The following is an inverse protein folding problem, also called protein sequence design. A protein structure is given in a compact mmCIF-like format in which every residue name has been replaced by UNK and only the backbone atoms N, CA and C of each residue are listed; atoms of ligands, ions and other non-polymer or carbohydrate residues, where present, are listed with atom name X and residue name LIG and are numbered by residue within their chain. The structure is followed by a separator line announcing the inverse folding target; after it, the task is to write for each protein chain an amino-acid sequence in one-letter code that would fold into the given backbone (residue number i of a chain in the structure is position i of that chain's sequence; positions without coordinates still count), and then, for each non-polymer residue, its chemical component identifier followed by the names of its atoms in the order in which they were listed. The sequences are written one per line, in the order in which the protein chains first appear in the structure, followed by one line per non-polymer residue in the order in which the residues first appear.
data_IF_381601563591
#
_entry.id   IF_381601563591
#
_cell.length_a   1.000
_cell.length_b   1.000
_cell.length_c   1.000
_cell.angle_alpha   90.00
_cell.angle_beta   90.00
_cell.angle_gamma   90.00
#
_symmetry.space_group_name_H-M   'P 1'
#
loop_
_entity.id
_entity.type
_entity.pdbx_description
1 polymer ?
#
# COMPACT_ATOMS: atom_id res chain seq x y z
N UNK A 1 13.24 9.56 -29.71
CA UNK A 1 12.71 10.45 -27.72
C UNK A 1 12.77 9.11 -27.25
N UNK A 2 13.83 8.90 -25.99
CA UNK A 2 13.84 7.64 -25.58
C UNK A 2 12.80 7.82 -24.37
N UNK A 3 12.09 5.89 -24.25
CA UNK A 3 11.72 6.21 -23.26
C UNK A 3 11.75 6.14 -22.05
N UNK A 4 13.53 6.10 -21.54
CA UNK A 4 13.51 6.63 -20.28
C UNK A 4 14.02 7.86 -19.86
N UNK A 5 13.83 8.76 -20.65
CA UNK A 5 13.95 10.14 -20.55
C UNK A 5 12.52 11.00 -19.32
N UNK A 6 11.70 10.06 -19.94
CA UNK A 6 10.07 10.23 -19.21
C UNK A 6 10.13 9.87 -18.10
N UNK A 7 10.87 8.66 -17.32
CA UNK A 7 10.84 8.78 -16.12
C UNK A 7 11.98 9.43 -15.28
N UNK A 8 12.73 9.92 -15.78
CA UNK A 8 13.50 10.51 -15.15
C UNK A 8 12.97 12.12 -14.40
N UNK A 9 11.83 12.50 -14.80
CA UNK A 9 11.36 13.56 -14.62
C UNK A 9 10.79 13.67 -13.40
N UNK A 10 10.45 12.82 -12.84
CA UNK A 10 9.55 12.72 -11.35
C UNK A 10 10.60 11.88 -10.53
N UNK A 11 11.96 11.98 -10.23
CA UNK A 11 12.62 11.20 -9.74
C UNK A 11 13.23 12.58 -8.90
N UNK A 12 12.73 13.04 -7.54
CA UNK A 12 13.65 14.08 -6.72
C UNK A 12 14.76 13.76 -6.42
N UNK A 13 15.96 15.17 -6.73
CA UNK A 13 17.51 14.87 -6.73
C UNK A 13 17.21 16.13 -5.52
N UNK A 14 18.83 16.57 -4.87
CA UNK A 14 18.95 17.82 -4.08
C UNK A 14 18.69 18.59 -4.57
N UNK A 15 19.49 18.98 -5.58
CA UNK A 15 19.33 20.09 -6.73
C UNK A 15 17.77 20.75 -6.96
N UNK A 16 17.14 19.45 -7.27
CA UNK A 16 15.39 20.06 -7.37
C UNK A 16 14.93 20.94 -6.26
N UNK A 17 15.22 20.40 -5.05
CA UNK A 17 14.83 20.89 -3.75
C UNK A 17 15.50 22.53 -3.22
N UNK A 18 16.57 22.89 -3.53
CA UNK A 18 17.29 23.85 -3.77
C UNK A 18 16.69 24.73 -4.77
N UNK A 19 16.31 24.33 -5.88
CA UNK A 19 15.95 25.03 -7.01
C UNK A 19 14.03 25.67 -6.77
N UNK A 20 13.57 25.07 -5.59
CA UNK A 20 12.14 24.96 -5.43
C UNK A 20 11.11 24.29 -6.52
N UNK A 21 11.79 23.09 -7.43
CA UNK A 21 10.72 22.64 -8.65
C UNK A 21 9.35 22.21 -8.08
N UNK A 22 8.24 22.99 -7.87
CA UNK A 22 7.02 22.85 -7.00
C UNK A 22 6.33 21.64 -7.43
N UNK A 23 6.22 20.85 -8.75
CA UNK A 23 5.73 20.03 -8.85
C UNK A 23 6.43 18.49 -8.23
N UNK A 24 7.81 18.56 -8.06
CA UNK A 24 8.13 17.46 -7.02
C UNK A 24 8.51 18.20 -5.46
N UNK A 25 8.52 19.15 -5.57
CA UNK A 25 8.43 19.86 -3.54
C UNK A 25 6.70 19.13 -3.10
N UNK A 26 6.05 19.77 -3.90
CA UNK A 26 4.64 18.95 -3.74
C UNK A 26 4.19 17.65 -3.77
N UNK A 27 5.01 17.28 -4.63
CA UNK A 27 5.04 15.39 -4.90
C UNK A 27 5.72 14.63 -3.13
N UNK A 28 6.74 15.43 -2.83
CA UNK A 28 7.82 15.02 -1.66
C UNK A 28 6.61 15.44 -0.29
N UNK A 29 5.96 16.52 -0.65
CA UNK A 29 5.11 17.00 1.16
C UNK A 29 3.80 16.02 1.01
N UNK A 30 3.22 15.46 -0.29
CA UNK A 30 2.18 14.59 -0.43
C UNK A 30 2.40 13.10 0.29
N UNK A 31 3.81 12.94 -0.83
CA UNK A 31 4.21 11.45 0.33
C UNK A 31 4.29 11.36 1.87
N UNK A 32 4.80 12.58 2.39
CA UNK A 32 5.57 12.89 3.70
C UNK A 32 3.49 12.74 4.88
N UNK A 33 2.52 13.09 4.13
CA UNK A 33 1.47 13.45 4.76
C UNK A 33 0.59 12.16 4.54
N UNK A 34 0.73 10.97 3.40
CA UNK A 34 0.69 9.96 3.27
C UNK A 34 1.33 9.29 3.88
N UNK A 35 2.17 9.03 4.26
CA UNK A 35 2.82 8.06 4.93
C UNK A 35 2.14 8.38 6.39
N UNK A 36 1.80 9.30 6.91
CA UNK A 36 1.19 9.63 8.22
C UNK A 36 -0.04 9.27 8.36
N UNK A 37 -0.81 9.87 7.47
CA UNK A 37 -2.42 9.37 7.36
C UNK A 37 -2.74 7.86 7.37
N UNK A 38 -1.50 7.36 6.71
CA UNK A 38 -1.98 5.82 6.82
C UNK A 38 -1.14 4.86 7.90
N UNK A 39 -0.33 5.03 8.23
CA UNK A 39 0.46 4.78 9.38
C UNK A 39 -0.44 3.68 10.20
N UNK A 40 -1.62 3.63 10.04
CA UNK A 40 -2.62 3.20 11.58
C UNK A 40 -3.63 2.45 10.48
N UNK A 41 -3.31 1.94 9.55
CA UNK A 41 -4.39 1.43 8.39
C UNK A 41 -3.59 0.03 7.97
N UNK A 42 -3.54 -0.70 9.07
CA UNK A 42 -2.75 -2.12 8.99
C UNK A 42 -3.22 -3.02 10.08
N UNK A 43 -3.86 -3.84 10.04
CA UNK A 43 -4.78 -4.74 10.58
C UNK A 43 -4.29 -5.32 11.90
N UNK A 44 -2.55 -5.52 11.96
CA UNK A 44 -1.59 -5.43 13.02
C UNK A 44 -1.98 -4.38 13.81
N UNK A 45 -2.24 -3.57 13.67
CA UNK A 45 -2.82 -1.79 14.51
C UNK A 45 -3.89 -1.79 14.84
N UNK A 46 -5.27 -2.28 13.92
CA UNK A 46 -6.70 -2.28 13.95
C UNK A 46 -7.44 -3.29 13.76
N UNK A 47 -7.41 -4.26 14.71
CA UNK A 47 -8.29 -5.41 14.87
C UNK A 47 -9.48 -5.23 13.90
N UNK A 48 -10.23 -4.05 14.20
CA UNK A 48 -11.27 -3.97 13.82
C UNK A 48 -11.81 -3.91 12.39
N UNK A 49 -10.53 -4.32 11.37
CA UNK A 49 -10.48 -4.59 10.23
C UNK A 49 -10.86 -5.37 9.39
N UNK A 50 -10.87 -6.66 10.53
CA UNK A 50 -11.49 -7.96 10.09
C UNK A 50 -12.76 -8.13 9.90
N UNK A 51 -13.72 -7.14 9.98
CA UNK A 51 -15.46 -6.69 10.01
C UNK A 51 -14.88 -6.61 8.31
N UNK A 52 -14.21 -6.16 7.35
CA UNK A 52 -13.97 -5.90 6.24
C UNK A 52 -13.29 -7.56 5.46
N UNK A 53 -13.46 -8.47 5.98
CA UNK A 53 -13.01 -9.90 5.18
C UNK A 53 -14.52 -9.46 4.55
N UNK A 54 -14.15 -10.65 3.40
CA UNK A 54 -15.95 -11.39 2.46
C UNK A 54 -16.22 -12.60 3.01
N UNK A 55 -16.98 -13.21 2.21
CA UNK A 55 -16.93 -14.30 2.15
C UNK A 55 -16.40 -15.44 1.35
N UNK A 56 -15.53 -16.24 1.97
CA UNK A 56 -14.31 -17.36 0.87
C UNK A 56 -13.02 -16.27 0.96
N UNK A 57 -12.81 -15.29 1.17
CA UNK A 57 -11.54 -14.69 1.59
C UNK A 57 -10.90 -14.87 2.89
N UNK A 58 -9.37 -15.22 2.55
CA UNK A 58 -8.73 -15.15 4.04
C UNK A 58 -8.62 -14.40 4.94
N UNK A 59 -7.74 -14.36 5.89
CA UNK A 59 -6.90 -13.01 6.75
C UNK A 59 -6.03 -12.81 6.07
N UNK A 60 -5.08 -13.71 5.33
CA UNK A 60 -4.07 -13.37 4.65
C UNK A 60 -3.90 -12.43 3.08
N UNK A 61 -5.11 -12.76 2.89
CA UNK A 61 -5.84 -12.31 1.78
C UNK A 61 -5.97 -10.81 2.50
N UNK A 62 -7.27 -10.21 3.49
CA UNK A 62 -6.85 -9.09 3.70
C UNK A 62 -5.83 -8.37 4.44
N UNK A 63 -4.54 -8.95 4.77
CA UNK A 63 -3.24 -8.39 5.12
C UNK A 63 -2.40 -7.95 3.51
N UNK A 64 -2.87 -8.86 3.00
CA UNK A 64 -1.92 -8.09 1.22
C UNK A 64 -2.81 -6.92 0.42
N UNK A 65 -3.81 -5.78 1.29
CA UNK A 65 -4.11 -4.75 0.48
C UNK A 65 -3.37 -3.82 0.88
N UNK A 66 -3.36 -2.74 0.11
CA UNK A 66 -2.59 -1.79 0.11
C UNK A 66 -3.58 -1.20 1.08
N UNK A 67 -2.95 0.37 2.02
CA UNK A 67 -3.89 0.83 2.62
C UNK A 67 -4.45 1.45 1.69
N UNK A 68 -4.96 1.72 0.75
CA UNK A 68 -5.86 2.28 -0.55
C UNK A 68 -6.92 1.59 -0.57
N UNK A 69 -6.81 0.34 -0.76
CA UNK A 69 -7.18 -0.79 -0.89
C UNK A 69 -8.51 -1.14 0.33
N UNK A 70 -7.68 -0.73 1.48
CA UNK A 70 -8.53 -1.26 2.75
C UNK A 70 -9.67 0.33 2.87
N UNK A 71 -9.07 1.10 2.71
CA UNK A 71 -9.79 2.12 3.20
C UNK A 71 -11.27 2.29 2.14
N UNK A 72 -10.93 1.57 0.37
CA UNK A 72 -11.80 1.56 -0.34
C UNK A 72 -12.74 0.65 -0.06
N UNK A 73 -12.45 -0.59 0.78
CA UNK A 73 -13.34 -1.91 1.26
C UNK A 73 -13.91 -1.14 2.37
N UNK A 74 -12.99 -0.97 3.24
CA UNK A 74 -14.02 0.44 4.24
C UNK A 74 -15.04 1.13 3.93
N UNK A 75 -14.87 2.01 2.69
CA UNK A 75 -15.63 3.11 2.25
C UNK A 75 -16.93 1.81 2.30
N UNK A 76 -16.62 0.82 1.30
CA UNK A 76 -18.16 -0.16 0.67
C UNK A 76 -18.75 -0.80 1.64
N UNK A 77 -17.72 -1.04 2.40
CA UNK A 77 -18.53 -2.07 3.71
C UNK A 77 -19.72 -1.16 4.22
N UNK A 78 -19.52 0.33 4.77
CA UNK A 78 -20.17 1.58 4.94
C UNK A 78 -21.10 1.67 3.68
N UNK A 79 -21.02 1.74 3.00
CA UNK A 79 -22.13 1.83 1.74
C UNK A 79 -23.42 0.73 1.37
N UNK A 80 -22.54 -0.36 1.49
CA UNK A 80 -23.17 -1.47 1.53
C UNK A 80 -24.43 -1.57 2.64
N UNK A 81 -24.19 -1.17 3.94
CA UNK A 81 -24.77 -0.91 4.93
C UNK A 81 -25.95 0.22 4.96
N UNK A 82 -25.74 0.81 4.14
CA UNK A 82 -26.55 2.18 4.14
C UNK A 82 -27.44 1.72 2.39
N UNK A 83 -27.46 0.62 2.35
CA UNK A 83 -28.13 0.29 0.59
C UNK A 83 -27.58 1.14 -0.79
N UNK A 84 -26.25 1.77 -0.23
CA UNK A 84 -26.00 2.62 -1.33
C UNK A 84 -24.82 1.30 -2.48
N UNK A 85 -24.73 2.29 -3.99
CA UNK A 85 -23.79 1.54 -4.97
C UNK A 85 -22.53 1.64 -4.36
N UNK A 86 -21.43 0.31 -3.94
CA UNK A 86 -19.93 0.79 -4.05
C UNK A 86 -19.29 1.64 -5.18
N UNK A 87 -18.67 2.00 -4.35
CA UNK A 87 -17.52 2.76 -5.59
C UNK A 87 -15.83 2.02 -5.65
N UNK A 88 -15.34 2.23 -7.24
CA UNK A 88 -14.11 1.79 -7.12
C UNK A 88 -12.90 2.73 -7.16
N UNK A 89 -12.67 3.84 -6.77
CA UNK A 89 -12.39 5.18 -6.71
C UNK A 89 -12.36 6.24 -6.12
N UNK A 90 -12.14 6.85 -5.27
CA UNK A 90 -11.90 8.30 -4.76
C UNK A 90 -11.74 9.44 -5.60
N UNK A 91 -12.23 9.05 -7.16
CA UNK A 91 -12.13 10.35 -7.76
C UNK A 91 -13.11 10.46 -8.36
N UNK A 92 -13.68 10.16 -9.58
CA UNK A 92 -15.12 9.51 -10.09
C UNK A 92 -16.23 9.43 -9.49
N UNK A 93 -16.05 8.48 -8.43
CA UNK A 93 -17.12 8.01 -8.13
C UNK A 93 -17.80 8.37 -6.78
N UNK A 94 -16.83 9.31 -6.27
CA UNK A 94 -17.72 10.67 -5.26
C UNK A 94 -17.75 11.99 -5.89
N UNK A 95 -17.57 12.36 -6.89
CA UNK A 95 -17.97 13.65 -7.43
C UNK A 95 -19.69 14.23 -6.87
N UNK A 96 -20.81 13.39 -6.97
CA UNK A 96 -21.62 13.43 -6.38
C UNK A 96 -21.58 13.95 -4.88
N UNK A 97 -20.91 13.86 -4.31
CA UNK A 97 -21.11 13.37 -2.70
C UNK A 97 -21.95 12.73 -2.19
N UNK A 98 -22.85 11.58 -3.09
CA UNK A 98 -23.44 10.76 -2.31
C UNK A 98 -23.05 10.13 -1.20
N UNK A 99 -21.83 9.26 -1.98
CA UNK A 99 -20.81 8.39 -1.31
C UNK A 99 -20.55 8.49 0.22
N UNK A 100 -19.68 10.26 0.08
CA UNK A 100 -19.76 11.05 1.43
C UNK A 100 -20.84 10.76 2.19
N UNK A 101 -21.80 11.29 1.75
CA UNK A 101 -23.20 11.52 2.59
C UNK A 101 -23.70 10.24 3.50
N UNK A 102 -23.39 9.33 2.94
CA UNK A 102 -24.22 7.62 3.04
C UNK A 102 -23.02 7.59 4.28
N UNK A 103 -21.81 7.20 3.74
CA UNK A 103 -20.05 6.90 4.81
C UNK A 103 -20.81 7.79 6.25
N UNK A 104 -20.36 8.93 5.90
CA UNK A 104 -20.81 10.29 7.34
C UNK A 104 -22.01 9.77 8.03
N UNK A 105 -23.22 9.35 7.21
CA UNK A 105 -23.97 9.01 8.43
C UNK A 105 -24.07 7.54 8.78
N UNK A 106 -23.81 6.99 8.27
CA UNK A 106 -23.24 5.47 8.80
C UNK A 106 -22.13 5.85 10.29
N UNK A 107 -21.18 6.26 9.92
CA UNK A 107 -20.28 6.26 10.82
C UNK A 107 -20.83 7.32 12.42
N UNK A 108 -21.71 8.35 11.87
CA UNK A 108 -22.14 8.85 12.76
C UNK A 108 -23.17 8.36 13.43
N UNK A 109 -24.10 7.37 13.06
CA UNK A 109 -24.90 6.68 13.86
C UNK A 109 -24.24 5.86 14.56
N UNK A 110 -23.18 4.85 14.37
CA UNK A 110 -22.12 4.07 14.95
C UNK A 110 -21.36 4.52 15.96
N UNK A 111 -21.36 5.72 16.09
CA UNK A 111 -20.69 6.62 16.84
C UNK A 111 -21.53 7.06 18.34
N UNK A 112 -22.79 7.42 17.97
CA UNK A 112 -24.53 7.80 18.74
C UNK A 112 -24.77 6.35 19.26
N UNK A 113 -24.38 5.17 18.80
CA UNK A 113 -25.02 3.98 19.41
C UNK A 113 -23.59 3.65 20.19
N UNK A 114 -22.51 3.87 20.47
CA UNK A 114 -21.35 3.97 21.41
C UNK A 114 -21.55 5.28 22.55
N UNK A 115 -22.32 5.86 22.84
CA UNK A 115 -22.81 6.98 24.13
C UNK A 115 -21.75 8.15 23.58
N UNK A 116 -21.29 8.37 22.43
CA UNK A 116 -20.91 10.13 21.83
C UNK A 116 -22.16 10.91 21.78
N UNK A 117 -21.71 11.91 22.46
CA UNK A 117 -22.67 13.09 22.37
C UNK A 117 -23.02 13.47 21.40
N UNK A 118 -22.54 13.09 20.12
CA UNK A 118 -22.68 13.55 18.78
C UNK A 118 -24.11 13.09 18.32
N UNK A 119 -25.29 13.23 18.62
CA UNK A 119 -26.60 13.34 17.98
C UNK A 119 -26.84 13.67 16.77
N UNK A 120 -26.49 13.02 15.57
CA UNK A 120 -26.43 14.15 14.37
C UNK A 120 -27.23 12.96 12.96
N UNK A 121 -28.12 13.41 12.90
CA UNK A 121 -28.72 12.93 11.75
C UNK A 121 -28.07 13.93 10.09
N UNK A 122 -27.81 13.00 9.74
CA UNK A 122 -26.94 14.15 8.41
C UNK A 122 -28.29 14.29 7.75
N UNK A 123 -29.36 15.31 7.53
CA UNK A 123 -29.97 15.70 6.51
C UNK A 123 -29.28 16.28 4.96
N UNK A 124 -29.56 15.31 4.42
CA UNK A 124 -29.29 15.90 2.56
C UNK A 124 -30.26 16.88 2.30
N UNK A 125 -30.36 18.03 2.45
CA UNK A 125 -30.75 19.11 2.17
C UNK A 125 -30.20 19.15 -0.05
N UNK A 126 -31.65 19.39 -0.37
CA UNK A 126 -30.79 20.09 -2.38
C UNK A 126 -30.47 21.02 -1.95
N UNK A 127 -29.40 21.10 -2.62
CA UNK A 127 -28.51 22.52 -2.97
C UNK A 127 -28.51 22.72 -4.41
N UNK A 128 -28.86 24.01 -4.95
CA UNK A 128 -28.58 24.59 -6.11
C UNK A 128 -27.03 24.47 -6.61
N UNK A 129 -26.99 22.51 -6.67
CA UNK A 129 -25.49 22.25 -7.78
C UNK A 129 -24.51 22.21 -6.97
N UNK A 130 -23.76 20.72 -7.40
CA UNK A 130 -23.17 20.14 -6.67
C UNK A 130 -21.70 20.71 -5.80
N UNK A 131 -21.68 22.05 -6.32
CA UNK A 131 -20.59 22.26 -4.83
C UNK A 131 -21.07 22.83 -4.09
N UNK A 132 -22.25 23.18 -3.49
CA UNK A 132 -23.55 23.64 -2.78
C UNK A 132 -23.26 22.20 -1.98
N UNK A 133 -23.43 21.26 -3.13
CA UNK A 133 -23.55 19.35 -2.23
C UNK A 133 -22.59 19.44 -1.71
N UNK A 134 -21.45 19.81 -1.96
CA UNK A 134 -20.10 19.24 -1.55
C UNK A 134 -19.71 19.60 -0.27
N UNK A 135 -19.90 21.24 -0.45
CA UNK A 135 -20.18 22.23 0.90
C UNK A 135 -20.79 21.83 1.94
N UNK A 136 -22.03 20.97 1.90
CA UNK A 136 -22.55 20.93 3.08
C UNK A 136 -22.56 19.25 3.16
N UNK A 137 -21.99 18.68 2.75
CA UNK A 137 -21.07 17.28 2.79
C UNK A 137 -19.92 17.20 3.86
N UNK A 138 -19.53 18.61 3.55
CA UNK A 138 -18.27 19.12 4.70
C UNK A 138 -18.58 19.92 5.89
N UNK A 139 -19.69 20.05 5.65
CA UNK A 139 -20.55 20.83 7.04
C UNK A 139 -20.68 19.72 8.06
N UNK A 140 -21.20 18.15 7.36
CA UNK A 140 -21.49 17.14 8.28
C UNK A 140 -20.33 17.38 8.93
N UNK A 141 -19.21 16.74 8.00
CA UNK A 141 -17.51 16.47 8.30
C UNK A 141 -17.22 17.24 9.45
N UNK A 142 -17.59 18.35 8.97
CA UNK A 142 -16.88 19.48 10.17
C UNK A 142 -17.45 18.92 11.73
N UNK A 143 -18.71 18.57 12.01
CA UNK A 143 -19.69 18.52 12.62
C UNK A 143 -18.99 16.89 13.97
N UNK A 144 -18.20 16.57 12.89
CA UNK A 144 -17.24 15.14 13.66
C UNK A 144 -16.55 15.73 13.45
N UNK A 145 -15.65 16.82 13.33
CA UNK A 145 -14.22 17.65 13.22
C UNK A 145 -13.53 16.67 12.08
N UNK A 146 -14.00 15.88 10.94
CA UNK A 146 -13.58 15.35 10.08
C UNK A 146 -13.19 16.31 8.77
N UNK A 147 -13.33 17.32 8.79
CA UNK A 147 -13.15 18.48 7.88
C UNK A 147 -11.67 18.79 7.73
N UNK A 148 -11.06 18.14 7.09
CA UNK A 148 -9.56 18.35 6.82
C UNK A 148 -9.25 18.04 5.04
N UNK A 149 -8.21 18.23 4.53
CA UNK A 149 -7.58 17.81 3.31
C UNK A 149 -8.50 18.50 2.14
N UNK A 150 -9.53 18.20 1.92
CA UNK A 150 -10.72 18.49 0.60
C UNK A 150 -11.55 19.82 0.78
N UNK A 151 -11.64 20.43 -0.40
CA UNK A 151 -12.51 21.50 -0.65
C UNK A 151 -13.98 20.92 -1.07
N UNK A 152 -14.63 22.13 -1.30
CA UNK A 152 -15.93 21.66 -2.18
C UNK A 152 -15.50 21.10 -3.17
N UNK A 153 -14.68 22.20 -4.31
CA UNK A 153 -14.17 21.91 -5.31
C UNK A 153 -13.26 20.84 -5.61
N UNK A 154 -12.66 20.65 -4.80
CA UNK A 154 -11.43 19.26 -5.09
C UNK A 154 -12.71 18.20 -5.34
N UNK A 155 -14.08 17.66 -4.64
CA UNK A 155 -14.94 16.79 -4.07
C UNK A 155 -15.71 16.32 -5.52
N UNK A 156 -15.52 17.99 -6.33
CA UNK A 156 -16.27 18.22 -7.41
C UNK A 156 -15.41 17.38 -8.79
N UNK A 157 -14.62 18.28 -8.27
CA UNK A 157 -13.33 17.98 -9.79
C UNK A 157 -12.80 16.24 -9.47
N UNK A 158 -13.11 15.32 -8.48
CA UNK A 158 -12.88 14.50 -8.06
C UNK A 158 -11.07 14.21 -7.87
N UNK A 159 -10.56 15.08 -6.80
CA UNK A 159 -9.02 14.68 -6.89
C UNK A 159 -8.76 14.03 -5.46
N UNK A 160 -8.01 12.91 -6.40
CA UNK A 160 -7.60 11.71 -5.78
C UNK A 160 -7.11 11.91 -4.59
N UNK A 161 -5.80 12.24 -4.34
CA UNK A 161 -4.83 12.46 -3.02
C UNK A 161 -5.39 13.21 -2.26
N UNK A 162 -6.58 14.52 -2.31
CA UNK A 162 -7.30 14.96 -1.67
C UNK A 162 -8.44 14.62 -0.95
N UNK A 163 -9.00 13.67 -1.80
CA UNK A 163 -10.37 12.92 -1.23
C UNK A 163 -9.97 11.50 -0.43
N UNK A 164 -9.10 10.42 -1.25
CA UNK A 164 -8.01 9.62 -0.88
C UNK A 164 -7.71 10.37 1.26
N UNK A 165 -7.08 11.49 1.19
CA UNK A 165 -6.77 11.85 2.72
C UNK A 165 -7.80 12.10 3.36
N UNK A 166 -9.01 12.64 2.70
CA UNK A 166 -10.13 12.60 3.83
C UNK A 166 -11.02 11.85 4.61
N UNK A 167 -11.24 10.53 3.87
CA UNK A 167 -11.24 8.91 3.78
C UNK A 167 -10.35 8.59 4.62
N UNK A 168 -8.79 8.78 4.80
CA UNK A 168 -8.05 8.54 5.70
C UNK A 168 -8.08 8.83 7.02
N UNK A 169 -8.18 10.12 7.04
CA UNK A 169 -8.45 11.35 8.25
C UNK A 169 -9.87 10.49 9.11
N UNK A 170 -10.70 10.49 7.67
CA UNK A 170 -12.54 9.85 8.71
C UNK A 170 -12.04 8.63 8.98
N UNK A 171 -11.64 7.68 8.97
CA UNK A 171 -11.06 6.36 9.41
C UNK A 171 -10.58 6.17 10.62
N UNK A 172 -9.25 7.12 10.34
CA UNK A 172 -8.36 7.21 11.70
C UNK A 172 -9.29 7.61 12.99
N UNK A 173 -10.42 8.76 12.49
CA UNK A 173 -10.85 9.32 13.96
C UNK A 173 -12.04 8.65 13.74
N UNK A 174 -12.47 7.65 13.17
CA UNK A 174 -13.92 6.78 13.48
C UNK A 174 -13.79 5.91 12.33
N UNK A 175 -13.07 4.67 12.46
CA UNK A 175 -12.96 3.32 12.09
C UNK A 175 -14.80 2.85 11.87
N UNK A 176 -15.27 2.79 13.13
CA UNK A 176 -16.88 2.35 13.23
C UNK A 176 -16.85 1.03 12.47
N UNK A 177 -16.35 -0.07 12.80
CA UNK A 177 -15.88 -1.07 12.81
C UNK A 177 -16.28 -1.57 14.27
N UNK A 178 -17.33 -3.37 14.32
CA UNK A 178 -17.25 -3.67 15.48
C UNK A 178 -15.85 -5.25 15.17
N UNK A 179 -15.68 -5.68 15.96
CA UNK A 179 -14.85 -6.97 16.29
C UNK A 179 -15.72 -8.23 16.27
N UNK A 180 -16.06 -8.62 15.10
CA UNK A 180 -16.82 -9.90 14.78
C UNK A 180 -16.13 -10.49 16.19
N UNK A 181 -17.34 -11.11 16.66
CA UNK A 181 -17.00 -11.97 18.26
C UNK A 181 -17.17 -13.69 17.71
N UNK A 182 -16.90 -14.44 16.80
CA UNK A 182 -17.44 -15.50 16.55
C UNK A 182 -15.86 -15.90 15.54
N UNK A 183 -14.59 -14.79 15.96
CA UNK A 183 -13.40 -15.40 14.94
C UNK A 183 -12.27 -15.26 16.14
N UNK A 184 -11.73 -16.59 16.75
CA UNK A 184 -11.11 -17.16 17.17
C UNK A 184 -9.81 -17.46 16.63
N UNK A 185 -9.41 -15.74 16.09
CA UNK A 185 -7.95 -15.94 15.63
C UNK A 185 -7.19 -15.51 16.50
N UNK A 186 -6.05 -16.20 16.81
CA UNK A 186 -4.71 -15.77 17.58
C UNK A 186 -4.17 -14.70 17.54
N UNK A 187 -4.26 -13.29 17.86
CA UNK A 187 -3.88 -12.36 17.74
C UNK A 187 -2.36 -12.12 17.99
N UNK A 188 -1.92 -12.80 18.94
CA UNK A 188 -0.49 -12.86 18.90
C UNK A 188 0.13 -13.67 17.78
N UNK A 189 -0.25 -14.31 17.34
CA UNK A 189 0.44 -14.63 15.65
C UNK A 189 0.15 -14.03 14.25
N UNK A 190 -0.51 -12.96 14.07
CA UNK A 190 -0.73 -11.65 13.15
C UNK A 190 0.63 -10.91 14.18
N UNK A 191 1.65 -11.08 13.92
CA UNK A 191 2.71 -10.31 14.07
C UNK A 191 2.94 -9.46 13.33
N UNK A 192 2.87 -7.96 12.82
CA UNK A 192 3.33 -7.09 12.47
C UNK A 192 4.75 -6.96 12.15
N UNK A 193 5.05 -6.01 10.65
CA UNK A 193 6.27 -5.94 10.44
C UNK A 193 7.33 -5.86 11.12
N UNK A 194 8.17 -6.63 11.33
CA UNK A 194 9.34 -6.82 12.21
C UNK A 194 10.28 -5.41 11.53
N UNK A 195 11.68 -5.33 12.72
CA UNK A 195 12.01 -3.91 12.12
C UNK A 195 13.31 -4.05 10.98
N UNK A 196 13.40 -5.52 11.51
CA UNK A 196 14.29 -6.37 10.16
C UNK A 196 13.70 -6.36 8.71
N UNK A 197 12.52 -6.87 8.47
CA UNK A 197 11.74 -7.08 7.34
C UNK A 197 11.33 -5.27 6.29
N UNK A 198 11.06 -4.27 7.38
CA UNK A 198 10.98 -3.35 6.95
C UNK A 198 12.35 -2.41 7.04
N UNK A 199 13.55 -2.92 7.62
CA UNK A 199 14.77 -2.46 6.88
C UNK A 199 14.88 -3.06 5.23
N UNK A 200 15.14 -4.45 4.92
CA UNK A 200 14.91 -5.12 3.93
C UNK A 200 13.90 -3.97 3.13
N UNK A 201 12.53 -4.02 2.87
CA UNK A 201 11.66 -3.21 2.23
C UNK A 201 11.67 -2.18 1.93
N UNK A 202 12.24 -1.21 2.92
CA UNK A 202 12.73 0.01 2.66
C UNK A 202 13.56 0.18 1.30
N UNK A 203 14.52 -0.23 1.70
CA UNK A 203 16.22 -0.98 1.27
C UNK A 203 15.77 -1.17 -0.12
N UNK A 204 15.15 -2.47 -1.13
CA UNK A 204 14.41 -2.99 -1.88
C UNK A 204 13.69 -1.10 -2.92
N UNK A 205 12.97 -0.49 -1.92
CA UNK A 205 12.39 0.27 -2.59
C UNK A 205 13.16 1.45 -2.78
N UNK A 206 13.96 1.63 -1.91
CA UNK A 206 15.31 2.91 -2.45
C UNK A 206 16.12 2.42 -3.85
N UNK A 207 15.96 1.46 -4.01
CA UNK A 207 16.76 0.84 -5.43
C UNK A 207 16.05 0.98 -6.43
N UNK A 208 14.33 1.81 -6.24
CA UNK A 208 13.83 1.77 -7.62
C UNK A 208 13.34 0.28 -8.29
N UNK A 209 12.82 -0.63 -7.21
CA UNK A 209 12.41 -1.90 -7.80
C UNK A 209 11.44 -1.59 -7.96
N UNK A 210 10.56 -2.26 -9.24
CA UNK A 210 9.61 -2.54 -9.82
C UNK A 210 8.52 -3.72 -10.02
N UNK A 211 7.71 -4.42 -9.53
CA UNK A 211 6.61 -3.48 -8.82
C UNK A 211 7.31 -3.04 -7.20
N UNK A 212 6.46 -1.99 -6.66
CA UNK A 212 6.84 -1.46 -5.56
C UNK A 212 6.88 -2.95 -4.35
N UNK A 213 7.57 -3.11 -3.62
CA UNK A 213 7.37 -4.22 -2.54
C UNK A 213 6.74 -3.04 -1.23
N UNK A 214 5.51 -3.98 -0.86
CA UNK A 214 4.40 -3.18 0.18
C UNK A 214 4.67 -4.50 1.61
N UNK A 215 4.41 -5.92 0.72
CA UNK A 215 4.37 -7.01 1.42
C UNK A 215 5.39 -7.93 0.82
N UNK A 216 6.03 -8.13 2.34
CA UNK A 216 7.92 -8.06 2.24
C UNK A 216 8.20 -9.89 1.25
N UNK A 217 6.74 -10.81 1.64
CA UNK A 217 7.19 -12.36 1.73
C UNK A 217 6.40 -12.62 -0.10
N UNK A 218 5.35 -11.80 -0.55
CA UNK A 218 4.26 -11.74 -0.82
C UNK A 218 4.49 -11.08 -2.30
N UNK A 219 5.10 -10.27 -2.27
CA UNK A 219 5.42 -9.21 -3.42
C UNK A 219 7.37 -9.90 -3.86
N UNK A 220 7.76 -10.64 -3.51
CA UNK A 220 8.75 -10.99 -3.82
C UNK A 220 8.50 -12.96 -4.54
N UNK A 221 7.43 -13.52 -4.34
CA UNK A 221 7.11 -14.73 -4.29
C UNK A 221 7.44 -15.49 -5.88
N UNK A 222 7.77 -14.89 -6.82
CA UNK A 222 8.04 -14.91 -8.05
C UNK A 222 9.29 -14.61 -8.25
N UNK A 223 10.47 -14.00 -7.29
CA UNK A 223 11.87 -13.51 -7.98
C UNK A 223 11.74 -12.36 -8.67
N UNK A 224 10.99 -12.16 -8.96
CA UNK A 224 11.38 -10.65 -10.08
C UNK A 224 11.91 -9.49 -9.35
N UNK A 225 11.17 -9.12 -8.07
CA UNK A 225 11.92 -7.54 -7.77
C UNK A 225 13.74 -8.49 -7.30
N UNK A 226 13.86 -10.10 -7.19
CA UNK A 226 15.38 -10.41 -6.72
C UNK A 226 16.01 -9.95 -7.46
N UNK A 227 15.91 -10.52 -9.24
CA UNK A 227 16.35 -10.32 -10.29
C UNK A 227 16.58 -8.93 -10.34
N UNK A 228 16.13 -7.75 -10.29
CA UNK A 228 16.22 -6.39 -10.42
C UNK A 228 17.56 -6.41 -9.06
N UNK A 229 17.36 -6.88 -8.35
CA UNK A 229 18.58 -6.33 -7.16
C UNK A 229 19.83 -7.47 -7.65
N UNK A 230 19.73 -8.23 -8.04
CA UNK A 230 20.98 -8.80 -8.68
C UNK A 230 21.82 -7.97 -10.28
N UNK A 231 20.99 -7.45 -10.91
CA UNK A 231 21.65 -6.28 -11.73
C UNK A 231 21.94 -4.92 -10.77
N UNK A 232 21.42 -4.78 -9.51
CA UNK A 232 21.93 -3.66 -9.04
C UNK A 232 23.20 -3.74 -8.02
N UNK A 233 23.77 -5.10 -7.89
CA UNK A 233 24.82 -5.49 -7.69
C UNK A 233 25.85 -6.39 -8.72
N UNK A 234 25.61 -5.95 -9.92
CA UNK A 234 26.81 -5.97 -10.88
C UNK A 234 26.62 -7.85 -11.26
N UNK A 235 25.51 -8.59 -10.66
CA UNK A 235 25.39 -9.92 -11.20
C UNK A 235 24.46 -10.28 -12.70
N UNK A 236 24.77 -10.53 -13.67
CA UNK A 236 24.32 -10.95 -14.69
C UNK A 236 22.99 -11.69 -14.08
N UNK A 237 21.65 -11.32 -15.05
CA UNK A 237 20.41 -12.57 -14.94
C UNK A 237 20.34 -12.53 -16.73
N UNK A 238 20.02 -13.60 -17.04
CA UNK A 238 19.53 -14.07 -18.15
C UNK A 238 18.15 -14.38 -18.40
N UNK A 239 17.21 -12.90 -18.88
CA UNK A 239 16.36 -12.89 -18.87
C UNK A 239 15.38 -13.29 -19.79
N UNK A 240 16.11 -14.04 -20.70
CA UNK A 240 15.15 -14.93 -21.55
C UNK A 240 14.53 -16.05 -20.72
N UNK A 241 15.35 -16.80 -19.91
CA UNK A 241 14.76 -17.55 -18.73
C UNK A 241 14.36 -17.51 -17.51
N UNK A 242 13.89 -15.76 -17.91
CA UNK A 242 13.01 -15.30 -16.48
C UNK A 242 10.90 -15.20 -17.12
N UNK A 243 10.65 -16.07 -16.70
CA UNK A 243 9.10 -15.89 -16.57
C UNK A 243 8.52 -14.36 -16.22
N UNK A 244 7.91 -13.91 -16.96
CA UNK A 244 7.14 -12.64 -16.32
C UNK A 244 5.52 -12.79 -16.83
N UNK A 245 5.14 -11.87 -15.74
CA UNK A 245 3.74 -11.75 -15.81
C UNK A 245 3.18 -10.91 -17.29
N UNK A 246 1.63 -11.39 -17.91
CA UNK A 246 0.79 -12.40 -16.64
C UNK A 246 1.03 -13.51 -16.93
N UNK A 247 0.90 -14.22 -15.87
CA UNK A 247 1.21 -15.52 -15.26
C UNK A 247 -0.50 -16.40 -15.71
N UNK A 248 -0.06 -17.34 -16.51
CA UNK A 248 -1.41 -18.52 -16.42
C UNK A 248 -1.87 -18.50 -15.88
N UNK A 249 -3.59 -18.77 -15.24
CA UNK A 249 -4.14 -19.54 -14.37
C UNK A 249 -3.75 -21.03 -13.75
N UNK A 250 -3.42 -21.77 -14.97
CA UNK A 250 -3.17 -22.95 -14.44
C UNK A 250 -1.56 -23.12 -14.39
N UNK A 251 -0.45 -22.60 -14.87
CA UNK A 251 0.58 -22.44 -14.91
C UNK A 251 1.44 -21.46 -13.92
N UNK A 252 0.88 -20.46 -13.14
CA UNK A 252 0.90 -19.78 -12.79
C UNK A 252 2.21 -19.95 -11.20
N UNK A 253 1.89 -20.95 -10.47
CA UNK A 253 2.87 -21.34 -9.67
C UNK A 253 4.28 -21.84 -10.04
N UNK A 254 4.14 -23.41 -10.92
CA UNK A 254 5.07 -23.46 -11.68
C UNK A 254 6.01 -22.51 -12.48
N UNK A 255 5.64 -21.41 -12.90
CA UNK A 255 6.44 -20.26 -13.48
C UNK A 255 6.82 -19.48 -12.59
N UNK A 256 6.22 -19.18 -11.51
CA UNK A 256 6.86 -18.48 -10.30
C UNK A 256 8.52 -19.25 -9.29
N UNK A 257 8.15 -20.70 -9.38
CA UNK A 257 9.14 -21.97 -9.01
C UNK A 257 9.83 -21.82 -9.71
N UNK A 258 10.07 -21.61 -11.08
CA UNK A 258 11.00 -21.74 -11.63
C UNK A 258 12.19 -20.44 -11.81
N UNK A 259 11.04 -19.50 -11.72
CA UNK A 259 12.22 -18.24 -11.39
C UNK A 259 12.99 -18.05 -10.26
N UNK A 260 12.52 -18.34 -8.75
CA UNK A 260 12.58 -18.34 -7.43
C UNK A 260 13.83 -19.76 -7.39
N UNK A 261 13.71 -20.88 -8.47
CA UNK A 261 15.27 -21.67 -8.33
C UNK A 261 16.52 -21.15 -9.03
N UNK A 262 16.06 -20.41 -9.99
CA UNK A 262 16.91 -19.56 -11.14
C UNK A 262 17.76 -18.49 -10.58
N UNK A 263 16.75 -17.94 -9.02
CA UNK A 263 17.29 -16.71 -8.46
C UNK A 263 18.19 -17.47 -7.06
N UNK A 264 18.03 -18.66 -6.69
CA UNK A 264 18.86 -19.28 -6.22
C UNK A 264 19.91 -20.03 -6.61
N UNK A 265 20.13 -19.99 -8.18
CA UNK A 265 20.95 -20.82 -8.79
C UNK A 265 22.11 -19.84 -8.79
N UNK A 266 21.58 -18.26 -9.59
CA UNK A 266 22.60 -17.18 -9.60
C UNK A 266 23.11 -16.50 -8.27
N UNK A 267 22.79 -16.46 -6.87
CA UNK A 267 23.24 -16.64 -5.77
C UNK A 267 23.79 -17.55 -5.54
N UNK A 268 23.82 -19.00 -5.36
CA UNK A 268 25.14 -19.92 -5.57
C UNK A 268 26.18 -19.75 -6.74
N UNK A 269 25.86 -19.29 -8.03
CA UNK A 269 26.96 -20.12 -8.70
C UNK A 269 27.64 -18.68 -9.38
N UNK A 270 26.86 -17.38 -9.48
CA UNK A 270 27.50 -16.33 -9.82
C UNK A 270 27.60 -15.45 -8.88
N UNK A 271 26.63 -15.32 -7.83
CA UNK A 271 27.15 -14.07 -6.76
C UNK A 271 27.84 -14.72 -5.94
N UNK A 272 28.32 -16.08 -5.31
CA UNK A 272 29.07 -17.13 -4.39
C UNK A 272 28.23 -16.52 -2.93
N UNK A 273 26.97 -16.33 -2.89
CA UNK A 273 26.41 -16.51 -1.61
C UNK A 273 26.52 -18.11 -0.76
N UNK A 274 26.31 -18.04 0.12
CA UNK A 274 26.20 -19.21 1.38
C UNK A 274 24.58 -19.27 1.28
N UNK A 275 24.10 -20.30 0.46
CA UNK A 275 22.44 -20.39 0.19
C UNK A 275 21.99 -22.01 1.09
N UNK A 276 23.02 -22.75 1.52
CA UNK A 276 22.81 -23.84 1.99
C UNK A 276 21.61 -24.24 2.73
N UNK A 277 20.88 -25.35 2.50
CA UNK A 277 19.33 -25.57 2.74
C UNK A 277 18.23 -24.62 2.28
N UNK A 278 18.34 -23.38 1.39
CA UNK A 278 17.73 -22.82 0.62
C UNK A 278 17.33 -23.15 -0.77
N UNK A 279 16.01 -23.54 -1.31
CA UNK A 279 15.54 -23.70 -2.49
C UNK A 279 14.78 -22.72 -3.55
N UNK A 280 14.60 -22.68 -4.32
CA UNK A 280 13.29 -22.11 -4.91
C UNK A 280 12.01 -21.61 -4.08
N UNK A 281 11.66 -23.11 -3.98
CA UNK A 281 10.25 -23.70 -2.74
C UNK A 281 10.18 -22.75 -1.53
N UNK A 282 11.45 -22.60 -1.12
CA UNK A 282 11.50 -21.54 0.30
C UNK A 282 10.98 -20.15 0.49
N UNK A 283 11.53 -19.51 -1.33
CA UNK A 283 11.05 -18.17 -1.68
C UNK A 283 9.66 -18.15 -2.03
N UNK A 284 9.49 -18.98 -2.77
CA UNK A 284 7.99 -18.69 -3.31
C UNK A 284 6.83 -19.66 -2.28
N UNK A 285 7.23 -19.76 -1.55
CA UNK A 285 6.46 -19.94 0.02
C UNK A 285 6.56 -19.26 0.68
N UNK A 286 7.29 -18.03 0.55
CA UNK A 286 7.44 -17.11 1.70
C UNK A 286 8.39 -17.42 3.26
N UNK A 287 8.89 -18.26 2.29
CA UNK A 287 9.89 -18.45 4.05
C UNK A 287 10.36 -17.77 4.63
N UNK A 288 9.86 -17.11 5.89
CA UNK A 288 10.59 -15.91 6.31
C UNK A 288 12.27 -15.64 6.67
N UNK A 289 12.58 -16.95 7.26
CA UNK A 289 13.97 -16.79 7.72
C UNK A 289 15.08 -17.27 6.65
N UNK A 290 14.63 -17.74 5.91
CA UNK A 290 15.40 -18.19 4.44
C UNK A 290 15.57 -17.16 3.43
N UNK A 291 14.26 -16.47 3.38
CA UNK A 291 14.37 -15.32 2.44
C UNK A 291 14.87 -14.01 3.06
N UNK A 292 14.58 -13.61 4.35
CA UNK A 292 16.36 -12.78 4.93
C UNK A 292 17.06 -13.15 4.77
N UNK A 293 17.68 -14.55 4.66
CA UNK A 293 18.68 -14.80 4.94
C UNK A 293 19.12 -14.42 3.29
N UNK A 294 18.62 -14.62 2.50
CA UNK A 294 19.15 -14.32 1.07
C UNK A 294 19.00 -12.90 0.90
N UNK A 295 17.98 -12.13 1.47
CA UNK A 295 17.89 -10.52 1.30
C UNK A 295 19.23 -9.44 2.03
N UNK A 296 19.78 -10.28 3.10
CA UNK A 296 20.57 -9.98 4.00
C UNK A 296 21.94 -10.36 3.07
N UNK A 297 22.48 -11.27 2.22
CA UNK A 297 23.64 -11.59 1.78
C UNK A 297 23.57 -10.18 0.45
N UNK A 298 22.38 -10.22 -0.07
CA UNK A 298 21.79 -9.04 -1.40
C UNK A 298 22.34 -7.69 -0.72
N UNK A 299 22.18 -7.33 0.45
CA UNK A 299 22.11 -6.36 0.95
C UNK A 299 23.70 -5.84 1.43
N UNK A 300 24.12 -6.73 1.80
CA UNK A 300 26.14 -6.79 2.26
C UNK A 300 26.87 -6.78 0.50
N UNK A 301 26.21 -7.51 -0.10
CA UNK A 301 26.84 -7.79 -1.34
C UNK A 301 27.16 -6.00 -2.25
N UNK A 302 25.51 -5.22 -2.11
CA UNK A 302 25.36 -4.28 -2.71
C UNK A 302 26.52 -3.09 -1.94
N UNK A 303 26.58 -3.44 -0.36
CA UNK A 303 27.12 -1.84 0.43
C UNK A 303 29.06 -2.44 -0.15
N UNK A 304 28.85 -3.87 0.05
CA UNK A 304 30.29 -3.85 -0.28
C UNK A 304 30.68 -3.33 -1.66
N UNK A 305 30.22 -3.42 -2.90
CA UNK A 305 30.51 -2.69 -4.16
C UNK A 305 30.43 -0.96 -4.18
N UNK A 306 29.49 -0.81 -2.84
CA UNK A 306 29.71 0.54 -3.18
C UNK A 306 30.92 1.19 -2.20
N UNK A 307 31.43 0.58 -1.51
CA UNK A 307 32.60 0.63 -0.58
C UNK A 307 34.14 0.79 -1.87
N UNK A 308 34.05 -0.42 -2.53
CA UNK A 308 34.98 -0.79 -3.26
C UNK A 308 35.24 0.32 -4.43
N UNK A 309 33.89 0.75 -5.10
CA UNK A 309 33.79 1.76 -6.19
C UNK A 309 34.30 2.97 -5.38
N UNK A 310 33.93 3.25 -3.72
CA UNK A 310 34.29 4.29 -3.34
C UNK A 310 36.15 4.80 -3.48
N UNK A 311 36.24 3.22 -3.01
CA UNK A 311 37.94 2.74 -2.62
C UNK A 311 38.53 2.77 -3.59
N UNK A 312 38.41 2.71 -4.86
CA UNK A 312 38.55 2.41 -6.12
C UNK A 312 39.42 3.96 -6.55
N UNK A 313 38.45 4.65 -5.79
CA UNK A 313 39.03 6.57 -6.50
C UNK A 313 39.76 6.68 -6.07
N UNK A 314 41.21 6.45 -4.87
CA UNK A 314 42.21 6.67 -4.17
C UNK A 314 43.44 6.61 -4.80
#
# INVERSE_FOLDING_TARGET
MDLREEEDQDVLRAEDLKEGRQHLVLGLLWQVIKIGLFADIELSKNEALMALLRDGESLEDLMKLSPEELLLRWANFHLEEAGCSKINNFSSDIKDSKAYYSILNQVARKETRRGSPHRHRCVRTQGEGRCAESEMMLQQADRLGCRQFVMPTDVVRGNPKLNLAFVANLFNKYPALKKPENVDIDWSSIEGETREERTFRNWMNSLGVNPRVNHLYVDIDDALVIFQLYEKIKVPVDWDKVNKPPYSKLGSNMKKLENCNYAVELGKKEAKFSLVGIAGQDLHSGNRKLTLALLWQLMRRYTLNILEDLGGRS
#
